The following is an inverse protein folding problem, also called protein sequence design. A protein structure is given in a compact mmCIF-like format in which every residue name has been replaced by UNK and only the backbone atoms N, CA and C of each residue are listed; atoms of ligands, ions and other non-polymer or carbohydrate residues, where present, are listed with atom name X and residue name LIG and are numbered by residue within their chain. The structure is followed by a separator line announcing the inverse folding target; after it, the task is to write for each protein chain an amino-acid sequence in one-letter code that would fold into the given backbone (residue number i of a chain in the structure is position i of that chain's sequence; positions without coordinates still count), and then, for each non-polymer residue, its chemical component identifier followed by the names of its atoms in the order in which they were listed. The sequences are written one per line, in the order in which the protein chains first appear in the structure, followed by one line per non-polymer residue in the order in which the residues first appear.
data_IF_772104680781
#
_entry.id   IF_772104680781
#
_cell.length_a   1.000
_cell.length_b   1.000
_cell.length_c   1.000
_cell.angle_alpha   90.00
_cell.angle_beta   90.00
_cell.angle_gamma   90.00
#
_symmetry.space_group_name_H-M   'P 1'
#
loop_
_entity.id
_entity.type
_entity.pdbx_description
1 polymer ?
#
# COMPACT_ATOMS: atom_id res chain seq x y z
N UNK A 1 -20.71 -14.65 15.29
CA UNK A 1 -21.09 -13.39 14.16
C UNK A 1 -19.79 -13.54 13.26
N UNK A 2 -20.28 -13.75 11.90
CA UNK A 2 -19.79 -14.31 11.12
C UNK A 2 -19.11 -13.32 11.07
N UNK A 3 -17.20 -14.02 10.57
CA UNK A 3 -16.33 -12.77 10.70
C UNK A 3 -16.19 -12.12 9.36
N UNK A 4 -17.06 -13.12 8.57
CA UNK A 4 -17.22 -12.23 7.20
C UNK A 4 -18.18 -10.97 6.99
N UNK A 5 -18.83 -11.09 8.21
CA UNK A 5 -19.72 -9.54 8.04
C UNK A 5 -18.86 -8.24 8.57
N UNK A 6 -17.88 -8.44 9.83
CA UNK A 6 -17.34 -7.84 10.35
C UNK A 6 -16.33 -6.57 9.28
N UNK A 7 -15.51 -7.17 8.61
CA UNK A 7 -14.73 -7.04 7.53
C UNK A 7 -14.97 -6.57 5.92
N UNK A 8 -16.53 -6.14 5.97
CA UNK A 8 -16.82 -5.89 4.70
C UNK A 8 -16.42 -5.45 3.60
N UNK A 9 -15.32 -4.46 4.17
CA UNK A 9 -15.11 -3.33 3.26
C UNK A 9 -13.32 -3.15 3.65
N UNK A 10 -12.70 -2.90 2.07
CA UNK A 10 -11.40 -3.20 2.43
C UNK A 10 -10.57 -1.88 2.81
N UNK A 11 -9.80 -2.16 3.24
CA UNK A 11 -8.85 -1.18 3.97
C UNK A 11 -7.64 -0.76 2.99
N UNK A 12 -7.63 0.63 2.65
CA UNK A 12 -6.80 1.25 2.05
C UNK A 12 -5.31 1.70 2.42
N UNK A 13 -4.42 0.66 1.91
CA UNK A 13 -2.49 0.99 2.17
C UNK A 13 -1.84 1.55 1.15
N UNK A 14 -0.76 1.92 1.51
CA UNK A 14 0.36 1.66 0.39
C UNK A 14 1.72 0.86 1.07
N UNK A 15 2.00 0.15 -0.26
CA UNK A 15 3.27 -0.74 -0.28
C UNK A 15 4.08 -0.10 -1.00
N UNK A 16 5.29 -0.06 -1.10
CA UNK A 16 6.73 -0.46 -1.83
C UNK A 16 7.80 -1.32 -1.93
N UNK A 17 8.85 -0.85 -2.71
CA UNK A 17 9.80 -1.90 -3.19
C UNK A 17 10.07 -3.26 -1.97
N UNK A 18 9.85 -2.72 -0.73
CA UNK A 18 10.03 -3.72 0.35
C UNK A 18 9.37 -5.02 0.56
N UNK A 19 7.77 -4.80 -0.08
CA UNK A 19 6.85 -5.43 -0.20
C UNK A 19 6.63 -5.91 -1.21
N UNK A 20 6.26 -5.58 -2.60
CA UNK A 20 6.55 -5.86 -3.84
C UNK A 20 7.29 -5.44 -4.69
N UNK A 21 8.45 -6.10 -5.34
CA UNK A 21 9.39 -5.43 -6.35
C UNK A 21 9.76 -6.50 -7.56
N UNK A 22 10.36 -6.53 -8.13
CA UNK A 22 11.00 -7.32 -9.38
C UNK A 22 12.30 -7.85 -8.43
N UNK A 23 12.75 -9.50 -8.88
CA UNK A 23 14.17 -10.02 -8.26
C UNK A 23 14.29 -10.46 -7.24
N UNK A 24 13.03 -9.46 -6.01
CA UNK A 24 13.30 -9.70 -4.83
C UNK A 24 12.89 -11.17 -4.39
N UNK A 25 13.35 -12.01 -3.21
CA UNK A 25 12.30 -12.99 -2.46
C UNK A 25 10.94 -12.11 -2.22
N UNK A 26 9.96 -13.21 -1.37
CA UNK A 26 9.84 -14.57 -1.80
C UNK A 26 9.23 -15.23 -3.06
N UNK A 27 8.95 -14.37 -3.99
CA UNK A 27 8.36 -15.45 -5.21
C UNK A 27 8.87 -14.49 -6.31
N UNK A 28 9.94 -13.28 -6.58
CA UNK A 28 11.11 -13.52 -7.89
C UNK A 28 10.32 -13.35 -9.01
N UNK A 29 9.25 -11.86 -8.65
CA UNK A 29 8.60 -11.56 -9.74
C UNK A 29 9.31 -10.64 -11.00
N UNK A 30 9.27 -11.23 -11.89
CA UNK A 30 9.62 -10.67 -13.59
C UNK A 30 9.67 -8.81 -13.31
N UNK A 31 9.91 -8.06 -13.87
CA UNK A 31 9.84 -6.27 -13.93
C UNK A 31 8.26 -6.20 -15.13
N UNK A 32 7.99 -6.99 -15.86
CA UNK A 32 6.40 -6.75 -16.30
C UNK A 32 5.54 -7.45 -15.16
N UNK A 33 5.87 -8.67 -14.67
CA UNK A 33 4.91 -8.72 -13.59
C UNK A 33 3.93 -7.95 -12.36
N UNK A 34 5.49 -7.14 -12.59
CA UNK A 34 4.72 -5.75 -11.53
C UNK A 34 4.87 -4.73 -12.11
N UNK A 35 4.48 -4.96 -13.03
CA UNK A 35 4.53 -3.41 -14.01
C UNK A 35 5.87 -2.40 -14.48
N UNK A 36 6.98 -2.88 -13.35
CA UNK A 36 8.08 -2.15 -13.65
C UNK A 36 8.56 -1.62 -15.26
N UNK A 37 8.36 -2.50 -16.14
CA UNK A 37 8.38 -2.03 -17.62
C UNK A 37 7.36 -0.15 -17.95
N UNK A 38 6.33 -0.46 -17.44
CA UNK A 38 5.57 0.87 -17.34
C UNK A 38 5.26 1.96 -16.12
N UNK A 39 6.38 1.83 -15.11
CA UNK A 39 6.12 2.61 -14.06
C UNK A 39 6.38 3.78 -14.12
N UNK A 40 5.66 4.54 -13.42
CA UNK A 40 5.33 6.69 -14.03
C UNK A 40 4.84 6.67 -12.76
N UNK A 41 4.66 7.76 -12.39
CA UNK A 41 3.60 8.64 -11.72
C UNK A 41 2.27 8.52 -12.22
N UNK A 42 1.48 8.50 -10.84
CA UNK A 42 -0.07 8.18 -11.52
C UNK A 42 -0.39 6.80 -11.99
N UNK A 43 0.47 5.89 -12.26
CA UNK A 43 -0.36 4.45 -12.50
C UNK A 43 -0.69 3.50 -11.61
N UNK A 44 -1.97 3.69 -11.99
CA UNK A 44 -3.08 2.78 -11.05
C UNK A 44 -3.33 1.49 -12.05
N UNK A 45 -3.01 0.93 -12.89
CA UNK A 45 -3.36 0.16 -13.29
C UNK A 45 -3.00 -1.32 -12.56
N UNK A 46 -4.02 -2.75 -12.68
CA UNK A 46 -3.45 -3.44 -11.85
C UNK A 46 -2.16 -3.91 -11.76
N UNK A 47 -1.13 -4.44 -10.84
CA UNK A 47 -0.21 -5.57 -11.14
C UNK A 47 -0.36 -6.83 -12.03
N UNK A 48 0.27 -7.05 -12.87
CA UNK A 48 -0.24 -7.66 -14.12
C UNK A 48 -0.54 -9.42 -13.41
N UNK A 49 0.63 -9.91 -12.68
CA UNK A 49 0.89 -10.95 -11.74
C UNK A 49 -0.72 -10.86 -10.83
N UNK A 50 -1.04 -10.05 -10.25
CA UNK A 50 -2.30 -9.92 -9.61
C UNK A 50 -3.40 -10.04 -10.49
N UNK A 51 -3.20 -9.52 -11.41
CA UNK A 51 -4.77 -9.69 -12.52
C UNK A 51 -4.80 -10.87 -12.66
N UNK A 52 -3.46 -11.55 -13.31
CA UNK A 52 -3.68 -13.04 -13.82
C UNK A 52 -3.93 -14.02 -13.06
N UNK A 53 -3.91 -13.78 -11.36
CA UNK A 53 -3.71 -15.01 -10.67
C UNK A 53 -4.87 -14.51 -9.01
N UNK A 54 -5.75 -14.31 -9.44
CA UNK A 54 -6.74 -13.84 -8.46
C UNK A 54 -7.55 -15.09 -7.73
N UNK A 55 -7.04 -15.20 -6.43
CA UNK A 55 -7.52 -16.54 -5.68
C UNK A 55 -6.31 -17.27 -5.61
N UNK A 56 -5.22 -16.77 -5.70
CA UNK A 56 -3.43 -17.33 -5.54
C UNK A 56 -3.19 -17.43 -4.17
N UNK A 57 -2.53 -17.93 -3.56
CA UNK A 57 -2.11 -17.80 -1.96
C UNK A 57 -0.91 -17.52 -2.53
N UNK A 58 -0.19 -16.32 -2.05
CA UNK A 58 1.29 -16.30 -2.24
C UNK A 58 1.83 -15.57 -0.49
N UNK A 59 2.96 -15.08 -0.32
CA UNK A 59 3.87 -14.56 0.58
C UNK A 59 4.07 -13.11 0.01
N UNK A 60 4.09 -12.25 0.72
CA UNK A 60 4.87 -10.69 0.96
C UNK A 60 6.10 -10.83 1.99
N UNK A 61 7.31 -10.23 1.54
CA UNK A 61 7.82 -9.64 2.80
C UNK A 61 7.27 -7.83 3.20
N UNK A 62 7.58 -7.85 4.48
CA UNK A 62 7.04 -6.66 4.80
C UNK A 62 8.16 -5.56 5.20
N UNK A 63 9.14 -5.94 4.56
CA UNK A 63 10.61 -5.02 4.72
C UNK A 63 11.27 -5.17 5.81
N UNK A 64 12.05 -4.38 6.66
CA UNK A 64 12.90 -4.09 8.21
C UNK A 64 11.99 -3.24 9.05
N UNK A 65 12.69 -3.37 9.98
CA UNK A 65 12.75 -2.13 11.37
C UNK A 65 13.18 -1.07 10.43
N UNK A 66 13.00 0.27 10.00
CA UNK A 66 13.07 1.60 9.73
C UNK A 66 13.29 1.25 8.34
N UNK A 67 13.06 0.24 7.54
CA UNK A 67 12.89 0.14 6.13
C UNK A 67 11.50 -0.27 5.73
N UNK A 68 10.15 -0.02 6.57
CA UNK A 68 9.09 -1.00 6.77
C UNK A 68 8.47 -0.66 4.61
N UNK A 69 7.79 -1.92 4.50
CA UNK A 69 7.54 -2.01 3.33
C UNK A 69 5.66 -1.35 3.27
N UNK A 70 5.09 -1.29 4.15
CA UNK A 70 3.66 -1.73 4.44
C UNK A 70 3.25 -0.04 5.10
N UNK A 71 2.13 0.45 4.93
CA UNK A 71 2.03 1.69 5.44
C UNK A 71 0.20 2.18 5.37
N UNK A 72 0.20 2.19 6.77
CA UNK A 72 -1.26 3.20 6.67
C UNK A 72 -1.15 4.26 6.36
N UNK A 73 -2.47 5.08 5.88
CA UNK A 73 -2.60 6.55 5.50
C UNK A 73 -3.95 6.39 6.42
N UNK A 74 -3.57 7.34 7.74
CA UNK A 74 -4.51 7.26 8.69
C UNK A 74 -5.17 8.91 8.51
N UNK A 75 -5.16 9.56 7.37
CA UNK A 75 -5.45 10.88 7.44
C UNK A 75 -5.49 11.32 5.66
N UNK A 76 -6.69 11.76 4.99
CA UNK A 76 -6.85 11.63 3.80
C UNK A 76 -6.63 13.68 3.85
N UNK A 77 -5.75 14.51 3.07
CA UNK A 77 -5.51 15.61 3.38
C UNK A 77 -6.47 16.83 2.22
N UNK A 78 -7.25 17.73 2.80
CA UNK A 78 -8.14 18.45 2.40
C UNK A 78 -7.63 19.13 0.96
N UNK A 79 -6.76 19.33 0.70
CA UNK A 79 -5.88 19.13 -0.63
C UNK A 79 -6.19 18.19 -1.45
N UNK A 80 -6.39 16.83 -1.13
CA UNK A 80 -6.74 15.86 -2.06
C UNK A 80 -8.01 15.55 -2.60
N UNK A 81 -8.92 16.09 -1.69
CA UNK A 81 -10.11 16.21 -2.64
C UNK A 81 -10.49 17.71 -3.15
N UNK A 82 -9.33 18.45 -2.78
CA UNK A 82 -9.80 19.91 -3.58
C UNK A 82 -9.12 19.59 -5.29
N UNK A 83 -8.04 18.46 -5.53
CA UNK A 83 -7.59 18.30 -6.45
C UNK A 83 -8.38 17.73 -7.66
N UNK A 84 -9.34 16.99 -7.31
CA UNK A 84 -10.43 16.64 -8.43
C UNK A 84 -9.98 15.17 -8.75
N UNK A 85 -10.60 14.61 -10.11
CA UNK A 85 -11.59 15.13 -10.46
C UNK A 85 -13.27 14.42 -9.46
N UNK A 86 -12.92 14.44 -8.10
CA UNK A 86 -14.14 13.83 -7.44
C UNK A 86 -14.28 14.87 -6.42
N UNK A 87 -15.24 14.64 -5.14
CA UNK A 87 -14.92 15.45 -4.11
C UNK A 87 -14.46 14.76 -3.14
N UNK A 88 -13.81 13.78 -3.31
CA UNK A 88 -13.41 12.33 -2.10
C UNK A 88 -12.33 12.28 -2.37
N UNK A 89 -11.21 12.53 -1.40
CA UNK A 89 -9.62 12.54 -1.74
C UNK A 89 -8.82 11.56 -1.84
N UNK A 90 -9.51 10.71 -1.21
CA UNK A 90 -8.50 9.04 -1.46
C UNK A 90 -9.52 8.71 -2.57
N UNK A 91 -10.37 8.83 -3.59
CA UNK A 91 -10.70 8.98 -4.80
C UNK A 91 -9.74 9.42 -6.08
N UNK A 92 -9.79 11.02 -5.27
CA UNK A 92 -8.64 11.54 -6.08
C UNK A 92 -7.25 10.99 -6.38
N UNK A 93 -6.74 10.81 -5.78
CA UNK A 93 -5.32 9.98 -5.26
C UNK A 93 -5.22 8.55 -5.71
N UNK A 94 -5.92 7.24 -5.80
CA UNK A 94 -6.18 6.28 -5.70
C UNK A 94 -6.58 6.37 -7.24
N UNK A 95 -7.36 7.21 -8.11
CA UNK A 95 -7.82 7.02 -9.33
C UNK A 95 -8.51 5.98 -9.49
N UNK A 96 -8.69 5.33 -11.05
CA UNK A 96 -9.52 4.25 -11.13
C UNK A 96 -8.75 3.45 -12.66
N UNK A 97 -8.31 2.51 -11.77
CA UNK A 97 -7.63 1.67 -12.29
C UNK A 97 -8.09 0.85 -13.86
N UNK A 98 -9.32 1.20 -14.06
CA UNK A 98 -9.85 1.00 -15.11
C UNK A 98 -9.96 1.48 -16.21
N UNK A 99 -10.12 3.06 -15.71
CA UNK A 99 -9.54 3.88 -17.14
C UNK A 99 -8.13 4.15 -17.58
N UNK A 100 -7.68 4.26 -18.45
CA UNK A 100 -6.56 4.80 -19.17
C UNK A 100 -6.41 5.52 -18.60
N UNK A 101 -4.54 5.66 -18.58
CA UNK A 101 -3.82 6.42 -18.12
C UNK A 101 -4.10 8.12 -18.63
N UNK A 102 -4.43 8.84 -17.46
CA UNK A 102 -3.45 8.95 -16.24
C UNK A 102 -4.61 8.02 -15.13
N UNK A 103 -5.18 7.18 -15.33
CA UNK A 103 -6.78 6.48 -14.55
C UNK A 103 -7.62 7.92 -13.37
N UNK A 104 -7.72 8.56 -14.22
CA UNK A 104 -8.48 10.06 -13.34
C UNK A 104 -7.89 10.28 -11.89
N UNK A 105 -6.39 10.19 -11.66
CA UNK A 105 -6.09 10.75 -10.54
C UNK A 105 -5.78 12.21 -10.64
N UNK A 106 -5.90 13.03 -9.55
CA UNK A 106 -6.18 14.56 -9.23
C UNK A 106 -4.77 15.30 -9.59
N UNK A 107 -5.06 16.29 -10.06
CA UNK A 107 -3.41 17.02 -10.42
C UNK A 107 -3.11 17.18 -8.82
N UNK A 108 -1.73 17.52 -9.15
CA UNK A 108 -0.76 17.18 -7.75
C UNK A 108 -0.99 16.25 -6.69
N UNK A 109 -1.32 14.86 -7.41
CA UNK A 109 -1.22 13.18 -6.97
C UNK A 109 -0.90 12.50 -8.14
N UNK A 110 0.23 12.67 -9.22
CA UNK A 110 0.44 12.45 -9.94
C UNK A 110 0.28 12.87 -11.66
N UNK A 111 -0.45 13.34 -11.42
CA UNK A 111 -0.70 14.35 -12.90
C UNK A 111 -0.67 16.35 -13.32
N UNK A 112 -0.67 16.61 -13.94
CA UNK A 112 -0.77 18.02 -14.12
C UNK A 112 0.87 18.81 -14.08
N UNK A 113 0.56 20.20 -14.24
CA UNK A 113 2.05 20.84 -14.44
C UNK A 113 3.21 20.82 -13.16
N UNK A 114 2.18 20.48 -12.00
CA UNK A 114 3.42 20.42 -10.87
C UNK A 114 3.10 18.86 -9.74
N UNK A 115 3.25 17.77 -10.79
CA UNK A 115 2.48 16.52 -10.46
C UNK A 115 2.52 15.94 -8.95
N UNK A 116 3.42 16.24 -8.05
CA UNK A 116 3.40 15.62 -7.19
C UNK A 116 3.77 16.78 -5.93
N UNK A 117 3.25 17.84 -6.35
CA UNK A 117 2.89 19.23 -5.22
C UNK A 117 2.55 18.49 -3.90
N UNK A 118 1.31 17.72 -3.78
CA UNK A 118 0.23 17.62 -3.00
C UNK A 118 0.45 16.01 -2.36
N UNK A 119 1.98 15.37 -2.50
CA UNK A 119 2.58 14.45 -2.46
C UNK A 119 3.46 14.56 -1.28
N UNK A 120 4.01 15.43 -0.58
CA UNK A 120 4.76 15.43 0.38
C UNK A 120 3.93 15.87 1.80
N UNK A 121 5.19 15.64 2.71
CA UNK A 121 4.50 15.75 4.37
C UNK A 121 2.90 15.05 4.55
N UNK A 122 2.78 14.43 3.94
CA UNK A 122 1.29 13.80 3.97
C UNK A 122 1.31 13.24 5.64
N UNK A 123 0.27 13.60 6.66
CA UNK A 123 0.08 13.66 7.98
C UNK A 123 -0.13 12.40 7.97
N UNK A 124 0.49 10.96 9.23
CA UNK A 124 0.14 10.18 9.72
C UNK A 124 0.52 8.43 8.70
N UNK A 125 1.03 9.36 7.68
CA UNK A 125 1.91 7.92 6.70
C UNK A 125 2.27 7.44 8.04
N UNK A 126 1.97 5.95 8.20
CA UNK A 126 2.33 5.18 9.67
C UNK A 126 2.92 3.77 8.84
N UNK A 127 4.20 3.76 9.21
CA UNK A 127 5.24 2.35 9.14
C UNK A 127 4.17 1.04 9.73
N UNK A 128 4.24 -0.13 8.83
CA UNK A 128 3.35 -0.95 9.55
C UNK A 128 4.59 -2.33 10.26
N UNK A 129 4.29 -2.22 11.42
CA UNK A 129 5.42 -3.19 12.13
C UNK A 129 3.94 -4.73 12.46
N UNK A 130 5.42 -5.18 12.83
CA UNK A 130 4.00 -6.64 13.35
C UNK A 130 3.22 -6.51 13.78
N UNK A 131 3.18 -5.91 15.08
CA UNK A 131 1.49 -5.59 16.03
C UNK A 131 0.93 -5.14 14.22
N UNK A 132 0.93 -4.29 13.75
CA UNK A 132 0.09 -3.42 12.64
C UNK A 132 -0.62 -4.33 12.02
N UNK A 133 0.69 -4.88 11.11
CA UNK A 133 0.30 -6.46 10.20
C UNK A 133 -0.81 -7.63 10.59
N UNK A 134 -0.45 -7.53 12.05
CA UNK A 134 -0.96 -8.97 12.65
C UNK A 134 -2.57 -8.72 12.80
N UNK A 135 -3.01 -7.40 12.86
CA UNK A 135 -3.88 -6.71 12.91
C UNK A 135 -5.15 -6.64 11.39
N UNK A 136 -4.01 -6.94 10.46
CA UNK A 136 -5.06 -7.12 9.11
C UNK A 136 -5.21 -8.19 8.61
N UNK A 137 -4.96 -9.31 9.65
CA UNK A 137 -5.83 -11.10 9.46
C UNK A 137 -7.03 -10.92 9.24
N UNK A 138 -7.19 -11.73 8.40
CA UNK A 138 -9.16 -11.49 7.92
C UNK A 138 -9.30 -10.21 7.21
N UNK A 139 -8.81 -9.48 6.96
CA UNK A 139 -8.79 -7.94 6.61
C UNK A 139 -8.80 -8.09 4.90
N UNK A 140 -9.74 -7.57 4.33
CA UNK A 140 -9.52 -7.28 2.98
C UNK A 140 -8.48 -6.13 2.80
N UNK A 141 -7.51 -5.73 1.57
CA UNK A 141 -6.59 -4.66 1.39
C UNK A 141 -7.03 -4.18 0.16
N UNK A 142 -6.84 -2.94 -0.51
CA UNK A 142 -6.67 -2.25 -1.54
C UNK A 142 -5.33 -1.70 -1.22
N UNK A 143 -4.02 -1.66 -2.17
CA UNK A 143 -2.93 -0.98 -1.90
C UNK A 143 -2.54 -0.35 -3.42
N UNK A 144 -1.78 0.76 -3.49
CA UNK A 144 -0.85 1.51 -4.03
C UNK A 144 0.23 1.12 -4.22
N UNK A 145 1.43 0.59 -5.03
CA UNK A 145 2.23 -0.02 -5.20
C UNK A 145 3.06 1.00 -5.48
N UNK A 146 4.09 1.57 -4.60
CA UNK A 146 5.45 2.46 -5.13
C UNK A 146 7.00 1.83 -5.62
N UNK A 147 7.19 2.59 -7.13
CA UNK A 147 8.62 1.63 -7.41
C UNK A 147 10.01 1.75 -6.66
N UNK A 148 9.70 2.84 -5.73
CA UNK A 148 10.64 2.83 -4.39
C UNK A 148 10.65 3.49 -3.65
N UNK A 149 11.16 3.75 -2.19
CA UNK A 149 10.96 3.32 -1.08
C UNK A 149 9.92 4.80 -0.71
N UNK A 150 9.28 4.67 0.13
CA UNK A 150 8.38 5.72 0.81
C UNK A 150 8.95 5.80 2.23
N UNK A 151 9.63 7.48 2.19
CA UNK A 151 10.14 8.17 2.98
C UNK A 151 9.55 8.60 4.09
N UNK A 152 9.87 8.24 5.74
CA UNK A 152 8.71 8.89 6.84
C UNK A 152 10.11 9.47 7.64
N UNK A 153 9.31 10.77 7.74
CA UNK A 153 9.48 11.70 9.01
C UNK A 153 8.83 11.08 10.27
N UNK A 154 9.43 11.24 11.35
CA UNK A 154 8.63 10.75 12.74
C UNK A 154 8.51 11.41 13.70
N UNK A 155 9.15 13.13 13.61
CA UNK A 155 8.49 14.07 14.50
C UNK A 155 8.69 14.84 13.64
N UNK A 156 7.25 15.25 12.94
CA UNK A 156 6.14 15.07 13.51
C UNK A 156 5.97 13.78 12.03
N UNK A 157 5.17 12.46 12.46
CA UNK A 157 4.81 11.44 11.71
C UNK A 157 4.46 11.74 10.27
N UNK A 158 4.73 12.31 9.22
CA UNK A 158 4.60 11.91 8.07
C UNK A 158 5.07 10.79 7.19
N UNK A 159 4.39 11.20 5.99
CA UNK A 159 5.39 10.42 4.66
C UNK A 159 5.10 11.44 3.54
N UNK A 160 6.40 11.10 2.88
CA UNK A 160 6.59 11.11 0.96
C UNK A 160 6.16 10.75 0.46
N UNK A 161 4.76 10.58 -0.69
CA UNK A 161 4.52 9.74 -1.48
C UNK A 161 4.48 10.27 -2.71
N UNK A 162 5.69 10.24 -2.74
CA UNK A 162 6.22 11.08 -4.22
C UNK A 162 7.04 9.59 -5.24
N UNK A 163 7.46 9.98 -6.05
CA UNK A 163 7.83 8.96 -7.22
C UNK A 163 6.78 8.23 -7.39
N UNK A 164 7.57 7.25 -9.10
CA UNK A 164 6.63 6.47 -9.47
C UNK A 164 5.98 5.25 -8.69
N UNK A 165 4.84 4.81 -9.57
CA UNK A 165 4.01 3.70 -9.15
C UNK A 165 3.68 2.46 -9.68
N UNK A 166 4.07 1.30 -9.50
CA UNK A 166 3.61 0.57 -10.11
C UNK A 166 2.53 -0.07 -10.37
N UNK A 167 1.72 0.31 -10.24
CA UNK A 167 -0.01 0.18 -9.68
C UNK A 167 -0.94 -0.05 -8.92
N UNK A 168 -1.46 -0.89 -8.97
CA UNK A 168 -2.43 -1.15 -8.02
C UNK A 168 -2.39 -2.97 -7.43
N UNK A 169 -3.21 -3.62 -5.91
CA UNK A 169 -3.11 -4.79 -5.52
C UNK A 169 -4.34 -4.66 -4.30
N UNK A 170 -4.98 -5.68 -5.07
CA UNK A 170 -6.15 -6.23 -3.81
C UNK A 170 -5.71 -8.05 -3.86
N UNK A 171 -5.62 -7.66 -2.17
CA UNK A 171 -5.96 -8.98 -1.36
C UNK A 171 -6.38 -9.04 -0.28
N UNK A 172 -6.52 -10.49 0.64
CA UNK A 172 -6.90 -10.60 1.90
C UNK A 172 -5.87 -11.27 2.58
N UNK A 173 -5.70 -10.64 3.70
CA UNK A 173 -4.74 -11.27 4.80
C UNK A 173 -4.78 -12.25 5.19
N UNK A 174 -4.30 -13.53 5.29
CA UNK A 174 -4.39 -14.52 5.71
C UNK A 174 -3.82 -14.91 6.78
N UNK A 175 -2.63 -14.41 7.17
CA UNK A 175 -1.81 -15.27 8.06
C UNK A 175 -0.79 -14.08 8.79
N UNK A 176 -0.15 -14.16 9.52
CA UNK A 176 1.34 -12.86 9.33
C UNK A 176 2.34 -13.81 10.20
N UNK A 177 3.34 -13.89 9.83
CA UNK A 177 4.10 -15.01 10.25
C UNK A 177 5.57 -14.86 10.83
N UNK A 178 6.35 -14.12 11.96
CA UNK A 178 7.87 -14.37 12.24
C UNK A 178 8.74 -14.52 11.13
N UNK A 179 9.68 -13.91 10.49
CA UNK A 179 10.63 -14.03 10.13
C UNK A 179 11.58 -13.91 10.05
N UNK A 180 12.16 -15.85 10.28
CA UNK A 180 13.00 -16.40 11.18
C UNK A 180 14.32 -16.40 10.00
N UNK A 181 15.29 -16.16 10.39
CA UNK A 181 16.53 -16.69 9.56
C UNK A 181 17.06 -15.50 8.73
N UNK A 182 16.54 -14.14 8.71
CA UNK A 182 17.13 -13.16 8.10
C UNK A 182 17.62 -12.13 9.09
N UNK A 183 17.84 -11.16 8.73
CA UNK A 183 18.24 -9.75 9.81
C UNK A 183 17.25 -9.82 11.08
N UNK A 184 17.95 -9.77 11.88
CA UNK A 184 16.81 -9.68 13.47
C UNK A 184 15.76 -8.65 13.42
N UNK A 185 15.84 -7.85 12.36
CA UNK A 185 15.05 -6.19 12.14
C UNK A 185 14.49 -6.99 10.97
N UNK A 186 14.19 -8.10 10.52
CA UNK A 186 13.35 -8.62 9.34
C UNK A 186 11.83 -8.44 10.34
N UNK A 187 11.01 -7.35 9.41
CA UNK A 187 9.69 -7.55 9.45
C UNK A 187 8.79 -9.50 8.96
N UNK A 188 7.56 -9.44 9.65
CA UNK A 188 6.26 -10.47 9.55
C UNK A 188 6.68 -10.67 8.03
N UNK A 189 6.71 -11.80 7.41
CA UNK A 189 6.02 -12.63 6.51
C UNK A 189 4.58 -12.26 6.45
N UNK A 190 4.00 -12.14 5.09
CA UNK A 190 2.66 -11.84 5.15
C UNK A 190 1.71 -12.77 4.22
N UNK A 191 1.63 -14.10 4.56
CA UNK A 191 0.58 -14.65 3.79
C UNK A 191 -0.65 -13.98 2.84
N UNK A 192 -1.39 -14.25 1.90
CA UNK A 192 -1.72 -13.38 1.35
C UNK A 192 -3.24 -14.08 0.12
N UNK A 193 -4.22 -14.14 0.08
CA UNK A 193 -4.71 -13.82 -0.75
C UNK A 193 -5.38 -13.29 -1.82
N UNK A 194 -4.58 -13.35 -3.48
CA UNK A 194 -4.75 -12.28 -4.16
C UNK A 194 -6.46 -11.96 -4.67
N UNK A 195 -7.00 -10.73 -4.65
CA UNK A 195 -7.93 -10.61 -4.94
C UNK A 195 -7.66 -9.19 -6.20
N UNK A 196 -8.94 -9.28 -7.14
CA UNK A 196 -9.06 -8.37 -8.15
C UNK A 196 -9.35 -6.82 -7.48
N UNK A 197 -8.20 -6.20 -7.63
CA UNK A 197 -8.46 -5.09 -7.74
C UNK A 197 -9.44 -4.10 -8.64
N UNK A 198 -9.77 -4.43 -9.71
CA UNK A 198 -10.73 -3.57 -10.14
C UNK A 198 -12.57 -3.75 -9.29
N UNK A 199 -12.03 -4.83 -8.47
CA UNK A 199 -13.52 -4.56 -8.01
C UNK A 199 -13.29 -4.46 -6.50
N UNK A 200 -12.41 -4.44 -5.62
CA UNK A 200 -12.01 -4.05 -4.42
C UNK A 200 -11.37 -2.66 -3.93
N UNK A 201 -10.46 -2.01 -5.13
CA UNK A 201 -9.74 -0.93 -5.32
C UNK A 201 -11.21 0.33 -5.52
N UNK A 202 -11.82 -0.03 -6.23
CA UNK A 202 -13.59 0.82 -6.72
C UNK A 202 -14.75 0.83 -5.53
N UNK A 203 -13.92 0.04 -4.18
CA UNK A 203 -15.25 -0.22 -3.16
C UNK A 203 -15.74 1.09 -2.94
N UNK A 204 -16.92 1.39 -2.79
CA UNK A 204 -17.80 2.59 -2.50
C UNK A 204 -17.41 2.71 -0.78
N UNK A 205 -16.90 2.22 -0.24
CA UNK A 205 -16.52 2.45 1.26
C UNK A 205 -14.94 1.92 1.38
N UNK A 206 -14.28 2.27 0.69
CA UNK A 206 -12.78 1.68 1.02
C UNK A 206 -12.63 2.77 2.70
N UNK A 207 -11.50 1.99 3.55
CA UNK A 207 -11.46 2.28 4.95
C UNK A 207 -10.07 2.86 5.06
N UNK A 208 -9.82 3.59 5.70
CA UNK A 208 -8.48 4.06 6.43
C UNK A 208 -8.00 2.87 7.77
N UNK A 209 -7.05 2.70 7.88
CA UNK A 209 -6.67 1.94 9.01
C UNK A 209 -5.90 2.60 10.26
N UNK A 210 -7.39 3.43 10.61
CA UNK A 210 -6.92 4.80 11.71
C UNK A 210 -6.14 4.22 13.16
N UNK A 211 -6.45 3.17 13.16
CA UNK A 211 -6.04 2.37 14.62
C UNK A 211 -4.12 1.99 14.54
N UNK A 212 -4.16 1.44 13.30
CA UNK A 212 -2.72 1.39 13.22
C UNK A 212 -1.32 1.77 14.50
N UNK A 213 -0.93 1.04 15.36
CA UNK A 213 0.49 1.56 15.94
C UNK A 213 1.39 2.81 15.46
N UNK A 214 1.43 3.60 15.92
CA UNK A 214 2.54 4.18 15.29
C UNK A 214 3.61 4.51 15.77
N UNK A 215 5.03 4.24 15.54
CA UNK A 215 6.46 3.82 15.87
C UNK A 215 7.00 5.08 16.10
N UNK A 216 7.36 5.35 17.32
CA UNK A 216 8.02 6.38 17.79
C UNK A 216 9.28 6.98 17.00
N UNK A 217 9.86 6.27 15.91
CA UNK A 217 11.17 6.21 15.35
C UNK A 217 11.15 5.67 14.65
N UNK A 218 11.90 5.47 13.39
CA UNK A 218 12.66 4.40 12.28
C UNK A 218 13.15 3.25 12.98
N UNK A 219 13.30 3.53 14.48
CA UNK A 219 13.54 2.12 15.13
C UNK A 219 13.35 1.68 15.99
N UNK A 220 11.98 2.77 17.13
CA UNK A 220 11.51 2.29 18.02
C UNK A 220 9.90 2.31 18.15
N UNK A 221 9.04 1.02 18.17
CA UNK A 221 9.48 -0.17 18.74
C UNK A 221 10.37 -0.98 17.71
N UNK A 222 10.83 -1.63 18.28
CA UNK A 222 11.40 -2.98 17.29
C UNK A 222 10.51 -4.04 17.50
N UNK A 223 9.48 -3.74 16.77
CA UNK A 223 8.35 -4.57 17.05
C UNK A 223 8.67 -5.61 15.20
N UNK A 224 9.03 -6.89 15.78
CA UNK A 224 9.21 -7.77 15.05
C UNK A 224 8.53 -9.04 14.85
N UNK A 225 7.31 -9.31 15.73
CA UNK A 225 7.03 -10.82 16.26
C UNK A 225 5.52 -10.31 16.37
N UNK A 226 4.80 -10.71 15.65
CA UNK A 226 3.15 -10.88 15.57
C UNK A 226 2.35 -11.61 16.99
#
# INVERSE_FOLDING_TARGET
MDIAAANAHPLFLILDEDAIDNGNPPNFFSEKEVNDDIADLAVRSELRFFDANPGDIIKLHSGTVGDEGWFAVKVIPDSWDAAGPTSDGLENYLGNNRIEYPHNVGPGLGTGDSPEVLLDNIPLVTPLRATGLDMLVGRRVCAVVYDGDVSINYDPLQGSLKGANLGTVSFEVLEVKELTGYSTGSLPEVTIRILNAEKFCRARFLKLFLNAPEPSSSSEPFDTVP
#
